data_IF_603576702116
#
_entry.id   IF_603576702116
#
_cell.length_a   1.000
_cell.length_b   1.000
_cell.length_c   1.000
_cell.angle_alpha   90.00
_cell.angle_beta   90.00
_cell.angle_gamma   90.00
#
_symmetry.space_group_name_H-M   'P 1'
#
loop_
_entity.id
_entity.type
_entity.pdbx_description
1 polymer ?
#
# COMPACT_ATOMS: atom_id res chain seq x y z
N UNK A 1 8.50 -11.05 -4.61
CA UNK A 1 8.12 -9.86 -4.07
C UNK A 1 6.99 -9.55 -3.21
N UNK A 2 7.00 -8.74 -2.73
CA UNK A 2 5.94 -8.66 -1.88
C UNK A 2 5.91 -7.29 -1.82
N UNK A 3 4.42 -6.96 -2.08
CA UNK A 3 3.77 -4.93 -1.91
C UNK A 3 2.86 -4.67 -0.48
N UNK A 4 3.35 -4.12 -0.21
CA UNK A 4 2.46 -3.37 0.90
C UNK A 4 1.94 -2.02 0.65
N UNK A 5 1.19 -2.36 0.85
CA UNK A 5 -0.15 -0.74 0.50
C UNK A 5 -0.81 -0.46 1.77
N UNK A 6 0.06 0.80 1.86
CA UNK A 6 -1.12 1.87 2.60
C UNK A 6 -2.66 2.37 1.81
N UNK A 7 -3.44 3.06 2.82
CA UNK A 7 -4.86 3.61 1.89
C UNK A 7 -4.79 5.22 1.33
N UNK A 8 -5.02 5.64 2.94
CA UNK A 8 -5.13 6.92 3.56
C UNK A 8 -3.94 8.02 2.85
N UNK A 9 -4.20 8.74 1.53
CA UNK A 9 -3.04 9.35 1.32
C UNK A 9 -2.05 8.15 0.11
N UNK A 10 -2.29 7.14 -0.14
CA UNK A 10 -1.98 6.28 -1.05
C UNK A 10 -2.73 5.62 -2.30
N UNK A 11 -3.70 4.90 -1.94
CA UNK A 11 -4.72 4.11 -3.03
C UNK A 11 -6.47 5.65 -2.85
N UNK A 12 -6.13 6.34 -1.94
CA UNK A 12 -6.97 7.35 -2.12
C UNK A 12 -6.80 8.60 -1.69
N UNK A 13 -6.91 9.89 -2.09
CA UNK A 13 -6.36 11.09 -2.18
C UNK A 13 -6.59 11.17 -0.62
N UNK A 14 -6.57 12.79 -0.34
CA UNK A 14 -6.69 12.92 1.30
C UNK A 14 -8.10 13.44 1.29
N UNK A 15 -8.80 13.87 0.05
CA UNK A 15 -10.35 13.86 -0.23
C UNK A 15 -11.06 12.85 -0.35
N UNK A 16 -10.51 11.78 -0.57
CA UNK A 16 -11.40 10.27 -0.81
C UNK A 16 -11.24 10.07 -2.20
N UNK A 17 -10.83 10.86 -3.01
CA UNK A 17 -10.86 10.65 -4.35
C UNK A 17 -10.17 9.53 -5.08
N UNK A 18 -10.29 8.94 -6.28
CA UNK A 18 -9.35 8.06 -6.59
C UNK A 18 -8.03 8.48 -7.41
N UNK A 19 -6.59 8.48 -6.79
CA UNK A 19 -6.00 8.95 -7.60
C UNK A 19 -5.52 8.18 -9.39
N UNK A 20 -4.73 9.50 -9.84
CA UNK A 20 -4.65 9.26 -11.37
C UNK A 20 -4.27 7.73 -11.80
N UNK A 21 -4.30 6.68 -12.59
CA UNK A 21 -3.96 5.43 -12.49
C UNK A 21 -3.72 4.32 -11.35
N UNK A 22 -4.61 4.47 -10.11
CA UNK A 22 -4.63 3.67 -9.04
C UNK A 22 -5.12 2.38 -9.37
N UNK A 23 -6.87 2.42 -10.55
CA UNK A 23 -6.69 1.24 -10.73
C UNK A 23 -6.11 0.17 -11.70
N UNK A 24 -5.03 0.88 -12.54
CA UNK A 24 -3.98 -0.04 -13.40
C UNK A 24 -3.24 -0.59 -12.62
N UNK A 25 -2.80 0.29 -11.85
CA UNK A 25 -1.55 0.01 -10.94
C UNK A 25 -2.09 -0.97 -9.56
N UNK A 26 -3.22 -1.28 -9.01
CA UNK A 26 -3.88 -2.14 -8.07
C UNK A 26 -3.99 -3.10 -9.65
N UNK A 27 -4.43 -3.50 -10.73
CA UNK A 27 -4.56 -4.88 -11.67
C UNK A 27 -3.30 -5.60 -11.74
N UNK A 28 -2.12 -4.34 -12.18
CA UNK A 28 -0.68 -4.79 -11.93
C UNK A 28 -0.27 -5.34 -11.34
N UNK A 29 -0.22 -4.82 -10.05
CA UNK A 29 0.38 -4.99 -8.40
C UNK A 29 0.24 -6.72 -8.55
N UNK A 30 -1.53 -6.71 -8.38
CA UNK A 30 -2.37 -8.24 -7.70
C UNK A 30 -2.27 -9.24 -8.77
N UNK A 31 -1.97 -8.67 -9.99
CA UNK A 31 -1.42 -9.71 -11.32
C UNK A 31 0.10 -10.14 -11.36
N UNK A 32 1.16 -9.81 -10.62
CA UNK A 32 2.25 -10.12 -10.93
C UNK A 32 2.77 -10.61 -9.07
N UNK A 33 2.23 -9.95 -8.15
CA UNK A 33 2.97 -10.05 -6.87
C UNK A 33 1.85 -10.48 -5.84
N UNK A 34 2.49 -10.74 -4.79
CA UNK A 34 1.88 -10.84 -3.36
C UNK A 34 1.26 -9.93 -2.92
N UNK A 35 0.52 -9.51 -2.42
CA UNK A 35 -0.09 -7.78 -2.21
C UNK A 35 -0.85 -7.84 -1.12
N UNK A 36 -0.49 -7.08 0.04
CA UNK A 36 -0.73 -7.05 1.45
C UNK A 36 -1.13 -5.61 1.65
N UNK A 37 -2.16 -5.99 2.56
CA UNK A 37 -2.91 -4.38 3.46
C UNK A 37 -1.82 -3.68 4.35
N UNK A 38 -1.07 -2.37 4.62
CA UNK A 38 -0.48 -2.57 5.60
C UNK A 38 -0.98 -0.62 5.95
N UNK A 39 -1.99 -0.63 6.31
CA UNK A 39 -3.25 0.68 6.71
C UNK A 39 -3.44 -0.03 7.90
N UNK A 40 -4.01 1.28 8.61
CA UNK A 40 -4.73 1.43 9.45
C UNK A 40 -6.71 0.54 9.63
N UNK A 41 -7.05 0.28 8.49
CA UNK A 41 -8.28 -0.22 8.00
C UNK A 41 -7.65 -2.05 8.07
N UNK A 42 -6.26 -2.40 8.06
CA UNK A 42 -6.50 -3.67 7.87
C UNK A 42 -5.53 -4.16 9.38
N UNK A 43 -5.74 -4.62 10.33
CA UNK A 43 -5.51 -5.18 11.58
C UNK A 43 -5.78 -7.12 11.35
N UNK A 44 -5.52 -7.91 10.65
CA UNK A 44 -5.66 -9.04 11.08
C UNK A 44 -7.31 -9.49 9.75
N UNK A 45 -7.74 -8.42 9.55
CA UNK A 45 -8.87 -8.34 8.66
C UNK A 45 -9.19 -7.99 7.93
N UNK A 46 -9.22 -7.91 6.52
CA UNK A 46 -9.27 -7.81 5.69
C UNK A 46 -10.48 -6.56 4.95
N UNK A 47 -11.72 -7.44 5.55
CA UNK A 47 -12.88 -6.81 5.45
C UNK A 47 -13.09 -5.63 5.34
N UNK A 48 -12.69 -4.48 6.48
CA UNK A 48 -12.53 -3.50 6.57
C UNK A 48 -12.13 -2.55 5.38
N UNK A 49 -10.90 -2.76 5.01
CA UNK A 49 -10.21 -2.06 4.03
C UNK A 49 -10.56 -2.31 2.73
N UNK A 50 -10.98 -3.75 2.67
CA UNK A 50 -11.65 -3.51 1.38
C UNK A 50 -12.91 -3.16 1.03
N UNK A 51 -14.33 -3.30 1.75
CA UNK A 51 -15.39 -2.71 1.67
C UNK A 51 -15.23 -0.75 1.62
N UNK A 52 -14.16 -0.45 3.04
CA UNK A 52 -14.01 1.20 2.64
C UNK A 52 -13.74 1.66 1.25
N UNK A 53 -12.51 0.87 0.79
CA UNK A 53 -11.69 1.29 -0.18
C UNK A 53 -12.65 0.80 -1.46
N UNK A 54 -13.62 0.07 -1.33
CA UNK A 54 -14.82 -0.11 -3.02
C UNK A 54 -15.86 0.96 -2.96
N UNK A 55 -15.84 1.39 -1.65
CA UNK A 55 -16.94 2.44 -2.12
C UNK A 55 -16.73 4.06 -2.51
N UNK A 56 -15.50 3.75 -2.97
CA UNK A 56 -14.58 4.50 -3.76
C UNK A 56 -14.13 4.86 -5.47
N UNK A 57 -13.64 2.85 -5.32
CA UNK A 57 -13.36 2.61 -6.46
C UNK A 57 -14.47 2.13 -7.36
N UNK A 58 -14.29 2.01 -8.74
CA UNK A 58 -15.22 1.19 -9.89
C UNK A 58 -15.49 -0.13 -9.38
N UNK A 59 -16.43 -0.55 -9.94
CA UNK A 59 -16.96 -1.86 -9.69
C UNK A 59 -15.69 -2.84 -10.46
N UNK A 60 -14.63 -2.59 -11.50
CA UNK A 60 -14.56 -3.16 -12.60
C UNK A 60 -13.05 -3.51 -12.10
N UNK A 61 -12.26 -2.37 -10.34
CA UNK A 61 -11.23 -2.43 -9.42
C UNK A 61 -11.84 -3.70 -8.64
N UNK A 62 -12.85 -3.86 -8.11
CA UNK A 62 -12.90 -4.25 -6.91
C UNK A 62 -12.59 -6.16 -6.90
N UNK A 63 -12.01 -6.75 -7.93
CA UNK A 63 -11.42 -7.82 -7.63
C UNK A 63 -10.40 -7.66 -7.40
N UNK A 64 -9.64 -6.90 -7.85
CA UNK A 64 -7.92 -6.52 -7.51
C UNK A 64 -8.00 -6.23 -5.80
N UNK A 65 -8.88 -5.59 -5.95
CA UNK A 65 -9.09 -5.05 -4.33
C UNK A 65 -9.35 -6.25 -3.56
N UNK A 66 -10.38 -7.22 -3.85
CA UNK A 66 -10.31 -8.70 -3.31
C UNK A 66 -9.06 -9.45 -3.26
N UNK A 67 -8.14 -9.20 -3.62
CA UNK A 67 -7.07 -9.92 -3.71
C UNK A 67 -6.05 -9.68 -3.14
N UNK A 68 -5.88 -8.54 -2.55
CA UNK A 68 -5.04 -8.29 -1.31
C UNK A 68 -5.10 -8.88 0.08
N UNK A 69 -4.10 -9.38 0.61
CA UNK A 69 -3.98 -10.14 1.74
C UNK A 69 -3.63 -9.24 3.14
N UNK A 70 -4.34 -9.84 4.26
CA UNK A 70 -4.62 -9.10 5.65
C UNK A 70 -3.16 -9.08 5.67
N UNK A 71 -2.58 -8.15 6.70
CA UNK A 71 -1.67 -7.97 7.69
C UNK A 71 -1.93 -7.89 9.09
N UNK A 72 -1.44 -8.11 9.66
CA UNK A 72 -1.76 -8.26 11.57
C UNK A 72 -0.42 -7.38 12.16
N UNK A 73 -0.69 -5.98 12.52
CA UNK A 73 0.67 -5.25 13.35
C UNK A 73 0.05 -5.28 14.23
N UNK A 74 0.83 -4.81 15.69
CA UNK A 74 0.24 -4.16 16.46
C UNK A 74 0.21 -2.93 17.01
N UNK A 75 1.84 -2.80 16.98
CA UNK A 75 2.66 -0.93 17.29
C UNK A 75 2.67 -0.48 16.19
N UNK A 76 3.97 -0.68 15.60
CA UNK A 76 4.36 -0.42 13.82
C UNK A 76 3.85 -1.43 12.66
N UNK A 77 4.22 -0.31 11.74
CA UNK A 77 3.08 -1.12 10.28
C UNK A 77 3.99 -2.09 10.29
N UNK A 78 5.58 -1.57 10.39
CA UNK A 78 6.83 -2.43 10.18
C UNK A 78 6.90 -3.89 10.99
N UNK A 79 6.27 -4.21 12.27
CA UNK A 79 5.81 -5.34 12.60
C UNK A 79 5.30 -6.47 11.32
N UNK A 80 4.61 -6.09 10.82
CA UNK A 80 4.18 -6.75 10.01
C UNK A 80 4.75 -7.41 8.76
N UNK A 81 6.35 -6.17 8.60
CA UNK A 81 7.27 -6.59 7.55
C UNK A 81 7.92 -8.05 7.05
N UNK A 82 7.72 -8.93 6.20
CA UNK A 82 8.40 -10.00 6.54
C UNK A 82 9.95 -9.49 5.76
N UNK A 83 10.98 -9.49 6.76
CA UNK A 83 12.26 -8.57 5.84
C UNK A 83 13.28 -9.28 5.61
N UNK A 84 13.15 -10.87 5.57
CA UNK A 84 14.10 -11.88 4.58
C UNK A 84 13.72 -11.88 3.36
N UNK A 85 12.78 -11.17 2.62
CA UNK A 85 12.06 -11.42 1.60
C UNK A 85 12.41 -9.94 0.60
N UNK A 86 12.32 -10.12 -0.43
CA UNK A 86 12.18 -8.85 -1.20
C UNK A 86 10.93 -8.25 -1.21
N UNK A 87 10.80 -6.90 -0.78
CA UNK A 87 9.42 -5.85 -0.60
C UNK A 87 9.45 -4.59 -1.05
N UNK A 88 8.18 -4.26 -1.23
CA UNK A 88 8.13 -2.81 -1.27
C UNK A 88 6.84 -2.12 -0.42
N UNK A 89 6.79 -1.11 -0.46
CA UNK A 89 5.87 -0.52 0.96
C UNK A 89 6.08 0.96 0.86
N UNK A 90 4.13 0.73 0.15
CA UNK A 90 3.84 2.05 -0.23
C UNK A 90 2.85 3.06 0.65
N UNK A 91 3.62 3.99 1.04
CA UNK A 91 2.82 4.91 2.02
C UNK A 91 3.13 6.52 2.36
N UNK A 92 2.03 7.05 2.46
CA UNK A 92 2.64 8.77 2.26
C UNK A 92 3.10 9.15 3.43
N UNK A 93 2.75 8.54 4.69
CA UNK A 93 3.90 8.98 5.75
C UNK A 93 4.53 7.40 6.66
N UNK A 94 5.56 7.46 6.95
CA UNK A 94 7.01 6.61 7.33
C UNK A 94 6.89 7.24 9.26
N UNK A 95 6.67 7.16 9.76
CA UNK A 95 7.04 7.23 11.33
C UNK A 95 8.32 7.04 11.63
N UNK A 96 9.44 8.36 11.88
CA UNK A 96 10.79 7.93 12.77
C UNK A 96 11.07 6.69 13.06
N UNK A 97 10.04 6.33 14.28
CA UNK A 97 10.04 4.60 14.68
C UNK A 97 10.24 3.59 13.66
N UNK A 98 9.44 3.38 12.43
CA UNK A 98 9.30 2.80 11.60
C UNK A 98 10.65 3.19 10.61
N UNK A 99 11.53 4.40 10.29
CA UNK A 99 12.36 4.08 9.77
C UNK A 99 13.26 3.86 10.47
N UNK A 100 13.99 3.90 12.09
CA UNK A 100 14.96 3.05 12.53
C UNK A 100 14.50 1.88 12.02
N UNK A 101 13.42 0.57 12.23
CA UNK A 101 13.11 -0.42 12.16
C UNK A 101 13.78 -0.55 10.69
N UNK A 102 13.22 0.00 9.18
CA UNK A 102 13.47 0.01 8.15
C UNK A 102 15.37 0.03 8.12
N UNK A 103 16.18 0.88 8.46
CA UNK A 103 17.30 0.97 8.54
C UNK A 103 18.13 0.09 9.08
N UNK A 104 17.61 -0.55 10.42
CA UNK A 104 18.03 -1.80 11.02
C UNK A 104 18.25 -2.48 10.42
N UNK A 105 17.22 -3.22 9.52
CA UNK A 105 17.39 -4.38 8.32
C UNK A 105 17.76 -4.18 7.17
N UNK A 106 18.26 -2.59 6.71
CA UNK A 106 18.76 -2.45 5.41
C UNK A 106 17.81 -2.60 4.30
N UNK A 107 16.28 -2.05 4.58
CA UNK A 107 15.65 -1.68 4.33
C UNK A 107 14.84 -0.38 3.79
N UNK A 108 15.59 0.82 3.90
CA UNK A 108 15.04 2.30 4.02
C UNK A 108 14.53 2.53 2.49
N UNK A 109 15.42 1.59 1.91
CA UNK A 109 14.92 2.19 0.07
C UNK A 109 14.24 1.19 -0.29
N UNK A 110 13.19 0.15 0.29
CA UNK A 110 12.37 -0.36 0.02
C UNK A 110 10.83 0.27 0.38
N UNK A 111 10.82 1.52 1.04
CA UNK A 111 10.03 2.42 1.01
C UNK A 111 9.69 3.41 0.40
N UNK A 112 8.64 3.20 -0.51
CA UNK A 112 8.13 4.51 -1.71
C UNK A 112 7.11 5.14 -0.83
N UNK A 113 7.73 6.42 -0.83
CA UNK A 113 6.96 7.60 -0.79
C UNK A 113 6.07 8.01 -1.17
N UNK A 114 5.18 7.95 -1.15
CA UNK A 114 3.89 8.08 -2.18
C UNK A 114 3.36 9.69 -1.96
N UNK A 115 3.45 10.97 -2.54
CA UNK A 115 2.96 12.44 -1.88
C UNK A 115 2.18 12.68 -3.43
N UNK A 116 0.72 12.46 -3.25
CA UNK A 116 -0.11 12.36 -4.66
C UNK A 116 -0.49 14.20 -4.75
N UNK A 117 -0.26 15.05 -3.59
CA UNK A 117 0.11 16.24 -3.95
C UNK A 117 0.53 16.89 -4.69
N UNK A 118 2.15 16.67 -4.49
CA UNK A 118 3.14 17.10 -5.76
C UNK A 118 2.39 15.87 -6.88
N UNK A 119 2.88 14.87 -6.85
CA UNK A 119 2.33 14.16 -8.00
C UNK A 119 1.12 13.64 -8.04
N UNK A 120 0.50 13.99 -8.48
CA UNK A 120 -0.90 14.02 -8.63
C UNK A 120 -0.86 11.94 -9.40
N UNK A 121 -0.11 12.18 -10.34
CA UNK A 121 0.16 11.10 -11.18
C UNK A 121 1.11 10.25 -10.93
N UNK A 122 1.54 9.70 -9.90
CA UNK A 122 2.28 8.79 -9.71
C UNK A 122 2.39 7.87 -9.66
N UNK A 123 0.76 7.25 -9.93
CA UNK A 123 0.99 5.66 -10.32
C UNK A 123 1.06 5.21 -11.47
N UNK A 124 0.38 6.65 -12.45
CA UNK A 124 0.78 6.66 -14.11
C UNK A 124 2.31 6.32 -14.43
N UNK A 125 3.33 6.62 -13.31
CA UNK A 125 4.86 7.05 -13.68
C UNK A 125 5.79 6.23 -13.04
N UNK A 126 5.52 5.72 -11.83
CA UNK A 126 5.88 4.57 -11.05
C UNK A 126 5.65 3.30 -11.85
N UNK A 127 6.97 2.49 -12.08
CA UNK A 127 7.24 1.40 -12.37
C UNK A 127 8.21 0.47 -11.43
N UNK A 128 7.49 -0.51 -10.89
CA UNK A 128 8.01 -1.35 -10.51
C UNK A 128 9.01 -2.12 -10.81
N UNK A 129 10.19 -2.32 -10.87
CA UNK A 129 11.93 -2.58 -11.59
C UNK A 129 12.23 -3.76 -11.35
#
# INVERSE_FOLDING_TARGET
MKIYLDIDGVLLNKDKSVPNGAVDFLKEVTSKYEVFWLTTHCKGDAHTAIIYLKAHYPTHAHPYIEMIQPTNWDVLKTDAITFNEDFLWFDDTVFESEKVVLEKNNALNKQVLVDLRENPNFFESYRIE
#
